data_IF_644820438873
#
_entry.id   IF_644820438873
#
_cell.length_a   1.000
_cell.length_b   1.000
_cell.length_c   1.000
_cell.angle_alpha   90.00
_cell.angle_beta   90.00
_cell.angle_gamma   90.00
#
_symmetry.space_group_name_H-M   'P 1'
#
loop_
_entity.id
_entity.type
_entity.pdbx_description
1 polymer ?
#
# COMPACT_ATOMS: atom_id res chain seq x y z
N UNK A 1 41.87 4.21 -5.86
CA UNK A 1 40.91 4.93 -6.04
C UNK A 1 39.75 4.46 -6.82
N UNK A 2 38.51 4.54 -5.85
CA UNK A 2 37.26 3.73 -6.19
C UNK A 2 36.83 4.61 -7.48
N UNK A 3 36.50 4.35 -8.59
CA UNK A 3 35.81 5.07 -9.56
C UNK A 3 33.99 4.52 -8.86
N UNK A 4 33.30 5.51 -8.31
CA UNK A 4 31.78 5.24 -8.15
C UNK A 4 31.27 4.97 -9.60
N UNK A 5 30.89 3.68 -9.22
CA UNK A 5 30.10 3.63 -10.91
C UNK A 5 28.60 4.50 -10.46
N UNK A 6 28.53 5.59 -11.06
CA UNK A 6 27.18 6.11 -11.10
C UNK A 6 26.49 5.42 -12.22
N UNK A 7 25.53 4.35 -11.77
CA UNK A 7 24.41 3.60 -12.44
C UNK A 7 23.53 4.92 -12.87
N UNK A 8 23.67 5.15 -14.45
CA UNK A 8 22.57 5.81 -15.08
C UNK A 8 21.03 5.59 -14.68
N UNK A 9 20.30 6.57 -14.17
CA UNK A 9 19.46 6.31 -13.73
C UNK A 9 18.35 5.84 -15.18
N UNK A 10 18.03 5.83 -14.99
CA UNK A 10 16.80 5.24 -16.10
C UNK A 10 15.63 6.26 -16.59
N UNK A 11 15.70 7.18 -17.11
CA UNK A 11 14.17 8.40 -16.79
C UNK A 11 13.56 7.97 -17.86
N UNK A 12 12.78 6.90 -18.06
CA UNK A 12 12.17 6.38 -19.31
C UNK A 12 10.50 5.99 -18.84
N UNK A 13 10.06 5.61 -17.61
CA UNK A 13 9.36 5.34 -17.54
C UNK A 13 9.30 5.28 -15.71
N UNK A 14 8.16 5.68 -15.22
CA UNK A 14 7.91 4.88 -14.09
C UNK A 14 8.12 3.88 -13.25
N UNK A 15 8.80 3.45 -12.43
CA UNK A 15 8.61 2.32 -11.50
C UNK A 15 7.39 1.27 -11.72
N UNK A 16 6.38 2.48 -11.09
CA UNK A 16 5.55 1.88 -10.91
C UNK A 16 4.10 2.75 -11.33
N UNK A 17 3.22 2.04 -11.25
CA UNK A 17 2.36 0.94 -11.52
C UNK A 17 3.30 0.00 -12.08
N UNK A 18 3.58 -1.28 -11.67
CA UNK A 18 3.74 -2.34 -12.59
C UNK A 18 2.97 -3.63 -12.33
N UNK A 19 2.73 -4.53 -13.37
CA UNK A 19 1.88 -5.79 -13.26
C UNK A 19 2.49 -6.89 -12.08
N UNK A 20 3.71 -6.99 -12.07
CA UNK A 20 4.18 -7.90 -11.24
C UNK A 20 4.33 -7.45 -9.89
N UNK A 21 4.52 -6.13 -9.08
CA UNK A 21 4.44 -5.98 -8.11
C UNK A 21 2.60 -6.07 -7.70
N UNK A 22 1.83 -5.31 -7.99
CA UNK A 22 0.56 -5.28 -8.41
C UNK A 22 -0.16 -6.84 -7.85
N UNK A 23 0.60 -7.60 -8.20
CA UNK A 23 0.66 -8.96 -8.13
C UNK A 23 0.97 -9.84 -6.84
N UNK A 24 1.90 -9.14 -6.46
CA UNK A 24 2.53 -9.36 -5.13
C UNK A 24 2.11 -8.86 -3.91
N UNK A 25 2.06 -7.80 -4.06
CA UNK A 25 0.74 -7.01 -3.19
C UNK A 25 -0.37 -8.14 -2.88
N UNK A 26 -1.64 -8.00 -4.09
CA UNK A 26 -2.97 -9.07 -4.24
C UNK A 26 -2.23 -10.40 -3.31
N UNK A 27 -1.28 -10.68 -3.36
CA UNK A 27 -0.95 -12.37 -3.12
C UNK A 27 -0.78 -12.01 -1.60
N UNK A 28 0.42 -10.85 -1.50
CA UNK A 28 0.62 -10.72 0.38
C UNK A 28 -0.62 -10.32 1.02
N UNK A 29 -1.45 -9.57 0.40
CA UNK A 29 -2.72 -9.14 1.30
C UNK A 29 -3.57 -10.60 1.28
N UNK A 30 -3.56 -11.12 0.84
CA UNK A 30 -4.04 -12.81 1.46
C UNK A 30 -3.58 -13.30 2.52
N UNK A 31 -2.40 -13.17 3.04
CA UNK A 31 -2.03 -13.90 3.96
C UNK A 31 -2.15 -13.16 5.58
N UNK A 32 -2.94 -11.68 5.39
CA UNK A 32 -3.10 -11.05 6.61
C UNK A 32 -3.62 -11.37 7.62
N UNK A 33 -3.45 -11.03 8.85
CA UNK A 33 -3.83 -11.52 10.58
C UNK A 33 -5.02 -11.41 11.06
N UNK A 34 -5.21 -10.32 10.20
CA UNK A 34 -6.58 -9.59 10.76
C UNK A 34 -8.03 -9.32 9.46
N UNK A 35 -9.08 -8.98 9.83
CA UNK A 35 -10.08 -8.79 8.52
C UNK A 35 -10.01 -9.88 7.51
N UNK A 36 -10.45 -11.08 8.34
CA UNK A 36 -10.13 -12.32 7.31
C UNK A 36 -11.06 -12.77 6.62
N UNK A 37 -12.40 -12.03 6.34
CA UNK A 37 -13.52 -12.51 6.52
C UNK A 37 -14.21 -11.78 4.92
N UNK A 38 -13.15 -10.51 4.90
CA UNK A 38 -13.20 -9.45 3.62
C UNK A 38 -12.61 -10.30 2.41
N UNK A 39 -12.46 -9.62 0.80
CA UNK A 39 -11.68 -9.90 -0.07
C UNK A 39 -11.41 -8.10 -0.29
N UNK A 40 -10.02 -8.00 0.03
CA UNK A 40 -9.09 -6.45 -0.56
C UNK A 40 -9.07 -6.61 -2.02
N UNK A 41 -8.87 -5.81 -2.47
CA UNK A 41 -8.47 -5.53 -3.83
C UNK A 41 -7.73 -4.74 -3.86
N UNK A 42 -6.66 -4.58 -4.69
CA UNK A 42 -5.25 -3.72 -5.27
C UNK A 42 -5.24 -3.08 -6.74
N UNK A 43 -5.91 -2.16 -6.48
CA UNK A 43 -5.78 -1.16 -8.08
C UNK A 43 -4.49 -0.34 -8.40
N UNK A 44 -3.85 -0.30 -9.48
CA UNK A 44 -2.97 0.27 -9.93
C UNK A 44 -3.40 1.69 -10.28
N UNK A 45 -2.51 2.85 -9.47
CA UNK A 45 -2.82 4.12 -9.06
C UNK A 45 -1.04 5.24 -9.37
N UNK A 46 -1.28 6.31 -9.67
CA UNK A 46 -0.03 6.62 -10.20
C UNK A 46 1.12 7.08 -9.26
N UNK A 47 2.00 6.31 -9.53
CA UNK A 47 3.02 6.38 -8.67
C UNK A 47 3.16 4.88 -7.22
N UNK A 48 2.42 4.11 -7.43
CA UNK A 48 1.99 3.48 -6.69
C UNK A 48 0.56 2.57 -6.41
N UNK A 49 -0.23 1.65 -5.27
CA UNK A 49 -1.15 0.86 -5.29
C UNK A 49 -2.47 1.17 -4.40
N UNK A 50 -3.15 1.24 -4.46
CA UNK A 50 -3.83 1.50 -4.15
C UNK A 50 -5.40 0.03 -3.10
N UNK A 51 -4.89 -0.47 -1.91
CA UNK A 51 -5.68 -1.25 -1.44
C UNK A 51 -6.86 -1.03 -1.00
N UNK A 52 -8.19 -1.29 -1.54
CA UNK A 52 -9.55 -1.26 -1.19
C UNK A 52 -10.07 -2.71 -0.89
N UNK A 53 -11.05 -2.25 0.65
CA UNK A 53 -11.91 -3.67 0.81
C UNK A 53 -13.43 -2.98 1.09
N UNK A 54 -14.24 -4.14 0.81
CA UNK A 54 -15.61 -4.36 1.47
C UNK A 54 -15.21 -4.03 2.97
N UNK A 55 -16.21 -3.04 3.86
CA UNK A 55 -16.32 -2.61 4.97
C UNK A 55 -17.66 -3.51 5.78
N UNK A 56 -16.52 -4.18 6.85
CA UNK A 56 -17.37 -5.60 7.21
C UNK A 56 -18.07 -4.68 8.71
N UNK A 57 -17.66 -3.61 9.07
CA UNK A 57 -17.99 -2.82 10.09
C UNK A 57 -19.18 -1.98 9.69
N UNK A 58 -20.39 -1.91 10.18
CA UNK A 58 -21.58 -1.15 10.15
C UNK A 58 -21.38 0.57 10.29
N UNK A 59 -20.68 0.02 11.82
CA UNK A 59 -20.08 1.18 12.34
C UNK A 59 -18.77 2.82 11.16
N UNK A 60 -18.25 1.83 10.28
CA UNK A 60 -17.68 2.75 9.14
C UNK A 60 -18.63 3.18 8.31
N UNK A 61 -19.58 2.10 7.67
CA UNK A 61 -20.37 1.94 6.44
C UNK A 61 -21.69 1.35 6.97
N UNK A 62 -22.48 1.76 6.87
CA UNK A 62 -24.34 1.09 6.90
C UNK A 62 -24.43 0.62 6.08
N UNK A 63 -24.15 0.64 5.07
CA UNK A 63 -24.16 -0.20 3.60
C UNK A 63 -23.57 -1.04 3.12
N UNK A 64 -22.39 -1.86 3.78
CA UNK A 64 -21.24 -2.05 3.73
C UNK A 64 -20.27 -1.88 2.36
N UNK A 65 -20.22 -0.86 1.82
CA UNK A 65 -19.33 -0.17 1.03
C UNK A 65 -18.09 -0.57 1.17
N UNK A 66 -17.21 -0.11 0.05
CA UNK A 66 -16.11 -0.12 0.02
C UNK A 66 -15.38 0.91 0.37
N UNK A 67 -14.11 0.68 1.24
CA UNK A 67 -13.56 1.55 1.94
C UNK A 67 -12.04 1.28 1.31
N UNK A 68 -11.60 2.96 1.41
CA UNK A 68 -9.51 3.26 1.28
C UNK A 68 -9.01 2.51 2.54
N UNK A 69 -8.65 1.51 1.83
CA UNK A 69 -7.65 0.34 3.66
C UNK A 69 -6.17 0.97 3.29
N UNK A 70 -5.64 1.55 2.70
CA UNK A 70 -3.49 1.59 2.27
C UNK A 70 -3.50 2.27 0.57
N UNK A 71 -2.59 3.41 0.91
CA UNK A 71 -2.00 3.40 -0.30
C UNK A 71 -0.22 3.27 -0.43
N UNK A 72 0.14 2.22 -1.01
CA UNK A 72 1.23 2.13 -1.00
C UNK A 72 1.91 3.00 -2.15
N UNK A 73 2.92 3.70 -1.66
CA UNK A 73 3.55 4.77 -3.12
C UNK A 73 5.13 4.27 -3.36
N UNK A 74 5.25 4.37 -4.55
CA UNK A 74 7.15 3.91 -4.86
C UNK A 74 7.27 5.92 -4.80
N UNK A 75 7.98 6.33 -4.03
CA UNK A 75 9.24 7.14 -3.86
C UNK A 75 10.11 7.34 -4.87
N UNK A 76 10.19 7.62 -6.24
CA UNK A 76 11.52 7.54 -7.16
C UNK A 76 12.60 8.23 -6.67
N UNK A 77 12.30 9.50 -6.17
CA UNK A 77 13.54 9.84 -5.40
C UNK A 77 14.39 9.70 -4.34
N UNK A 78 13.67 8.88 -2.91
CA UNK A 78 14.30 8.01 -2.06
C UNK A 78 14.24 7.00 -2.58
N UNK A 79 13.80 6.50 -2.94
CA UNK A 79 13.77 4.52 -3.66
C UNK A 79 13.48 4.34 -2.47
N UNK A 80 12.18 4.57 -1.74
CA UNK A 80 11.44 3.98 -0.37
C UNK A 80 9.89 4.26 -0.49
N UNK A 81 9.57 3.02 -0.46
CA UNK A 81 8.22 2.57 -0.74
C UNK A 81 7.73 3.17 1.00
N UNK A 82 6.35 4.26 0.45
CA UNK A 82 5.95 4.97 1.32
C UNK A 82 4.23 3.86 1.90
N UNK A 83 4.11 3.81 3.21
CA UNK A 83 2.48 3.41 3.96
C UNK A 83 1.71 4.39 3.56
N UNK A 84 1.02 5.12 3.24
CA UNK A 84 -0.28 5.69 3.71
C UNK A 84 -1.12 5.03 4.33
N UNK A 85 -1.95 5.37 5.46
CA UNK A 85 -3.07 5.44 5.95
C UNK A 85 -4.52 6.25 5.65
N UNK A 86 -5.70 5.46 5.46
CA UNK A 86 -6.98 6.57 5.24
C UNK A 86 -7.56 7.14 6.33
N UNK A 87 -7.03 8.54 6.94
CA UNK A 87 -8.23 8.94 7.73
C UNK A 87 -9.90 9.18 7.10
N UNK A 88 -10.65 8.21 7.35
CA UNK A 88 -12.24 8.28 6.55
C UNK A 88 -12.83 9.01 7.34
N UNK A 89 -12.78 9.92 8.92
CA UNK A 89 -13.13 11.26 9.28
C UNK A 89 -12.84 12.33 8.44
N UNK A 90 -11.72 12.38 7.88
CA UNK A 90 -10.88 13.89 7.68
C UNK A 90 -11.05 13.59 6.04
N UNK A 91 -11.35 12.31 5.20
CA UNK A 91 -10.96 11.87 4.11
C UNK A 91 -9.65 12.10 3.78
N UNK A 92 -8.26 12.07 4.43
CA UNK A 92 -7.19 12.23 3.77
C UNK A 92 -6.02 11.38 4.14
N UNK A 93 -5.42 10.99 3.33
CA UNK A 93 -3.96 10.45 3.25
C UNK A 93 -2.91 10.67 4.21
N UNK A 94 -2.51 9.92 5.47
CA UNK A 94 -1.53 10.34 6.19
C UNK A 94 -0.41 9.22 5.99
N UNK A 95 0.53 9.64 6.25
CA UNK A 95 2.04 9.09 5.91
C UNK A 95 2.16 8.03 7.54
N UNK A 96 2.04 6.82 6.92
CA UNK A 96 1.94 5.90 8.54
C UNK A 96 3.14 5.29 8.60
N UNK A 97 4.42 5.33 7.46
CA UNK A 97 5.92 4.65 7.47
C UNK A 97 6.05 4.56 6.29
N UNK A 98 7.79 4.40 5.99
CA UNK A 98 8.46 4.40 5.05
C UNK A 98 9.23 3.11 5.27
N UNK A 99 9.81 2.30 3.69
CA UNK A 99 10.31 1.21 4.05
C UNK A 99 11.25 0.96 2.67
N UNK A 100 12.51 0.59 2.43
CA UNK A 100 13.25 0.23 1.37
C UNK A 100 12.70 -0.61 0.88
N UNK A 101 11.20 -1.22 0.86
CA UNK A 101 11.21 -2.74 0.36
C UNK A 101 9.90 -3.30 0.37
N UNK A 102 9.29 -3.61 -0.64
CA UNK A 102 7.68 -4.22 -0.42
C UNK A 102 7.27 -4.77 0.23
N UNK A 103 7.77 -5.81 0.41
CA UNK A 103 7.82 -6.84 1.40
C UNK A 103 7.10 -6.41 2.56
N UNK A 104 8.09 -5.35 3.12
CA UNK A 104 8.37 -4.57 4.48
C UNK A 104 6.92 -3.98 4.77
N UNK A 105 6.51 -3.50 3.64
CA UNK A 105 5.31 -2.68 3.75
C UNK A 105 4.43 -3.56 3.88
N UNK A 106 4.11 -4.83 3.35
CA UNK A 106 3.29 -5.73 3.00
C UNK A 106 3.00 -6.34 4.47
N UNK A 107 4.14 -6.83 5.03
CA UNK A 107 4.27 -6.97 6.22
C UNK A 107 3.57 -6.28 7.45
N UNK A 108 3.75 -5.01 7.63
CA UNK A 108 3.24 -4.07 8.60
C UNK A 108 1.88 -4.07 8.17
N UNK A 109 1.04 -3.70 6.73
CA UNK A 109 0.00 -3.76 6.66
C UNK A 109 -1.23 -5.69 7.00
N UNK A 110 -0.22 -6.33 6.62
CA UNK A 110 -0.66 -7.80 6.97
C UNK A 110 -0.84 -8.09 8.59
N UNK A 111 -0.19 -7.67 9.03
CA UNK A 111 -0.18 -7.62 10.83
C UNK A 111 -1.03 -6.74 11.11
N UNK A 112 -1.17 -5.39 10.79
CA UNK A 112 -1.83 -4.55 11.44
C UNK A 112 -2.61 -4.22 12.57
N UNK A 113 -1.34 -4.09 13.83
CA UNK A 113 -1.44 -4.38 15.38
C UNK A 113 -2.05 -3.23 15.64
N UNK A 114 -2.20 -1.70 15.36
CA UNK A 114 -2.97 -1.33 15.63
C UNK A 114 -4.05 -0.89 15.04
N UNK A 115 -4.72 -1.98 14.20
CA UNK A 115 -5.64 -1.79 13.75
C UNK A 115 -6.31 -0.03 12.95
N UNK A 116 -5.13 0.18 12.12
CA UNK A 116 -4.98 1.87 11.43
C UNK A 116 -6.03 1.74 10.31
N UNK A 117 -5.65 0.62 9.46
CA UNK A 117 -6.04 0.47 7.76
C UNK A 117 -7.74 -0.25 7.32
N UNK A 118 -8.28 -0.83 8.25
CA UNK A 118 -9.63 -0.98 8.50
C UNK A 118 -10.42 -0.59 9.61
N UNK A 119 -10.89 0.88 9.03
CA UNK A 119 -11.19 1.89 10.25
C UNK A 119 -12.43 2.61 9.16
#
# INVERSE_FOLDING_TARGET
MNAAVLRKLDTGRPAHPNDLDRKRIERAIRSRQRYRYVSPDVTAVTGGYLVVSPCCSRNIDTEGGVIDVALLHHDAASAMWQLFRKDHNRGVWELHSSHPRLGSVTDVLNADPERVFWQ
#
